data_IF_990003836961
#
_entry.id   IF_990003836961
#
_cell.length_a   1.000
_cell.length_b   1.000
_cell.length_c   1.000
_cell.angle_alpha   90.00
_cell.angle_beta   90.00
_cell.angle_gamma   90.00
#
_symmetry.space_group_name_H-M   'P 1'
#
loop_
_entity.id
_entity.type
_entity.pdbx_description
1 polymer ?
#
# COMPACT_ATOMS: atom_id res chain seq x y z
N UNK A 1 8.15 9.66 -9.66
CA UNK A 1 6.99 8.37 -8.88
C UNK A 1 7.17 7.36 -7.83
N UNK A 2 5.90 6.71 -7.15
CA UNK A 2 6.49 6.00 -5.77
C UNK A 2 4.91 5.11 -5.92
N UNK A 3 5.05 3.97 -4.83
CA UNK A 3 4.18 3.15 -4.63
C UNK A 3 3.65 3.36 -3.15
N UNK A 4 2.67 3.81 -2.65
CA UNK A 4 2.17 3.59 -1.15
C UNK A 4 1.57 2.60 -0.76
N UNK A 5 1.94 1.94 0.54
CA UNK A 5 1.60 0.98 1.15
C UNK A 5 1.03 1.13 3.06
N UNK A 6 -0.45 0.92 2.40
CA UNK A 6 -0.56 1.44 3.90
C UNK A 6 -1.02 0.23 5.02
N UNK A 7 -0.18 0.21 6.11
CA UNK A 7 -0.50 -1.36 6.86
C UNK A 7 -1.41 -0.63 8.20
N UNK A 8 -2.16 -1.42 8.74
CA UNK A 8 -3.34 -1.30 9.46
C UNK A 8 -2.53 -1.38 11.02
N UNK A 9 -2.66 -0.30 11.71
CA UNK A 9 -1.93 0.06 13.06
C UNK A 9 -1.72 -1.35 14.21
N UNK A 10 -2.61 -2.14 14.30
CA UNK A 10 -2.97 -3.14 15.10
C UNK A 10 -2.40 -4.71 14.09
N UNK A 11 -2.19 -4.13 13.38
CA UNK A 11 -1.21 -5.63 12.47
C UNK A 11 -0.23 -6.10 13.45
N UNK A 12 0.03 -7.42 13.53
CA UNK A 12 1.48 -7.47 14.21
C UNK A 12 2.84 -7.64 13.70
N UNK A 13 4.01 -7.00 14.09
CA UNK A 13 5.40 -6.51 13.37
C UNK A 13 5.33 -7.83 11.97
N UNK A 14 5.35 -9.01 12.36
CA UNK A 14 5.73 -10.29 11.54
C UNK A 14 4.82 -10.18 10.22
N UNK A 15 3.43 -9.88 10.38
CA UNK A 15 2.61 -9.88 9.66
C UNK A 15 2.62 -9.05 8.60
N UNK A 16 2.89 -7.35 9.72
CA UNK A 16 2.99 -6.31 8.74
C UNK A 16 4.34 -6.15 7.82
N UNK A 17 5.52 -7.29 7.77
CA UNK A 17 6.39 -6.88 6.69
C UNK A 17 5.81 -7.93 6.00
N UNK A 18 5.04 -9.10 5.80
CA UNK A 18 4.60 -10.22 4.79
C UNK A 18 3.44 -9.52 4.46
N UNK A 19 2.43 -8.78 5.21
CA UNK A 19 1.81 -7.99 4.29
C UNK A 19 2.38 -6.87 3.40
N UNK A 20 2.96 -5.85 3.93
CA UNK A 20 3.60 -5.53 2.99
C UNK A 20 4.21 -5.78 1.87
N UNK A 21 4.98 -7.04 1.54
CA UNK A 21 5.71 -8.00 0.57
C UNK A 21 4.16 -8.11 -0.33
N UNK A 22 3.41 -8.76 0.16
CA UNK A 22 1.88 -9.50 -0.54
C UNK A 22 0.99 -8.07 -1.18
N UNK A 23 1.25 -7.15 -0.79
CA UNK A 23 0.70 -6.00 -1.12
C UNK A 23 1.18 -5.15 -2.28
N UNK A 24 2.48 -5.29 -1.95
CA UNK A 24 3.35 -4.88 -3.91
C UNK A 24 3.74 -5.33 -4.43
N UNK A 25 3.43 -7.16 -4.48
CA UNK A 25 3.28 -8.11 -5.64
C UNK A 25 1.62 -7.82 -6.33
N UNK A 26 0.99 -7.79 -5.10
CA UNK A 26 -0.73 -8.15 -5.76
C UNK A 26 -0.92 -6.37 -5.92
N UNK A 27 -0.73 -5.55 -6.00
CA UNK A 27 -0.62 -3.99 -6.50
C UNK A 27 0.08 -4.32 -8.21
N UNK A 28 1.35 -4.72 -7.96
CA UNK A 28 1.70 -4.61 -9.68
C UNK A 28 1.35 -5.97 -10.43
N UNK A 29 0.67 -6.85 -10.14
CA UNK A 29 -0.19 -7.82 -10.48
C UNK A 29 -1.17 -7.27 -10.94
N UNK A 30 -2.20 -6.37 -10.62
CA UNK A 30 -3.47 -5.87 -10.75
C UNK A 30 -3.29 -5.02 -11.65
N UNK A 31 -2.00 -3.77 -11.50
CA UNK A 31 -1.57 -2.94 -12.62
C UNK A 31 -0.73 -2.87 -13.51
N UNK A 32 0.06 -4.36 -13.65
CA UNK A 32 1.25 -4.43 -14.16
C UNK A 32 1.29 -3.86 -16.06
N UNK A 33 -0.17 -3.91 -16.23
CA UNK A 33 -0.42 -3.23 -17.85
C UNK A 33 -0.71 -1.43 -17.79
N UNK A 34 -0.31 -1.14 -16.77
CA UNK A 34 -0.41 -0.06 -16.65
C UNK A 34 1.34 1.06 -17.08
N UNK A 35 0.93 1.99 -17.70
CA UNK A 35 2.27 2.70 -18.34
C UNK A 35 3.41 3.17 -16.91
N UNK A 36 2.47 3.58 -15.97
CA UNK A 36 3.28 4.22 -14.29
C UNK A 36 3.87 3.12 -14.08
N UNK A 37 3.52 1.67 -14.20
CA UNK A 37 4.37 0.51 -13.68
C UNK A 37 5.48 0.41 -14.26
N UNK A 38 5.25 0.58 -15.64
CA UNK A 38 6.59 0.33 -16.35
C UNK A 38 7.44 1.41 -16.06
N UNK A 39 6.98 2.73 -15.86
CA UNK A 39 8.04 3.26 -15.62
C UNK A 39 8.40 3.26 -14.38
N UNK A 40 7.96 3.70 -13.41
CA UNK A 40 8.23 3.45 -11.74
C UNK A 40 8.84 1.79 -11.53
N UNK A 41 9.02 1.05 -12.17
CA UNK A 41 9.98 -0.10 -12.69
C UNK A 41 11.20 0.11 -13.22
N UNK A 42 11.37 0.87 -14.16
CA UNK A 42 12.59 1.35 -14.53
C UNK A 42 13.01 2.68 -13.89
N UNK A 43 12.61 3.07 -12.75
CA UNK A 43 13.14 4.18 -12.20
C UNK A 43 13.32 3.59 -10.56
N UNK A 44 13.84 3.93 -9.37
CA UNK A 44 14.26 3.38 -8.45
C UNK A 44 13.22 2.26 -7.58
N UNK A 45 12.31 2.56 -8.53
CA UNK A 45 11.01 0.76 -8.01
C UNK A 45 10.61 1.22 -6.10
N UNK A 46 10.61 2.72 -5.99
CA UNK A 46 10.38 3.41 -4.71
C UNK A 46 8.72 2.95 -4.00
N UNK A 47 8.87 2.26 -2.67
CA UNK A 47 7.72 2.00 -2.22
C UNK A 47 7.84 2.99 -1.00
N UNK A 48 7.01 3.34 -0.59
CA UNK A 48 6.18 3.97 1.07
C UNK A 48 5.58 3.46 1.77
N UNK A 49 6.46 2.81 2.95
CA UNK A 49 5.51 2.53 3.88
C UNK A 49 4.96 2.98 4.80
N UNK A 50 3.18 3.20 5.57
CA UNK A 50 2.83 3.55 6.18
C UNK A 50 2.15 2.64 7.30
N UNK A 51 2.19 3.37 8.48
CA UNK A 51 1.31 2.82 9.68
C UNK A 51 0.47 4.10 10.09
N UNK A 52 -1.08 2.81 9.36
CA UNK A 52 -2.24 4.31 9.37
C UNK A 52 -3.30 3.13 10.65
N UNK A 53 -3.67 4.51 11.34
CA UNK A 53 -5.17 4.11 11.80
C UNK A 53 -6.39 3.80 11.44
N UNK A 54 -7.31 2.92 11.82
CA UNK A 54 -8.30 2.37 10.82
C UNK A 54 -8.81 3.67 10.25
N UNK A 55 -9.26 4.63 10.42
CA UNK A 55 -9.87 5.90 9.96
C UNK A 55 -9.25 6.17 8.94
N UNK A 56 -8.18 6.78 8.97
CA UNK A 56 -6.98 6.48 7.86
C UNK A 56 -6.94 5.77 6.69
N UNK A 57 -6.69 4.28 7.14
CA UNK A 57 -7.22 3.39 6.31
C UNK A 57 -8.62 3.31 5.12
N UNK A 58 -9.64 3.25 6.16
CA UNK A 58 -11.04 3.86 5.02
C UNK A 58 -11.17 4.82 4.54
N UNK A 59 -10.64 6.06 4.92
CA UNK A 59 -10.39 7.29 4.52
C UNK A 59 -9.63 7.08 3.00
N UNK A 60 -8.43 6.54 3.31
CA UNK A 60 -7.61 6.20 2.04
C UNK A 60 -8.03 5.12 0.71
N UNK A 61 -9.33 3.94 1.06
CA UNK A 61 -10.28 3.66 0.30
C UNK A 61 -10.98 4.34 -1.28
N UNK A 62 -11.21 6.01 -0.94
CA UNK A 62 -11.50 7.00 -1.69
C UNK A 62 -10.22 7.17 -2.70
N UNK A 63 -9.34 6.54 -2.61
CA UNK A 63 -8.31 6.97 -3.53
C UNK A 63 -8.16 5.79 -4.16
N UNK A 64 -8.34 6.13 -5.55
CA UNK A 64 -8.38 4.82 -6.86
C UNK A 64 -6.77 3.88 -6.84
N UNK A 65 -7.35 3.37 -7.87
CA UNK A 65 -6.47 2.24 -8.03
C UNK A 65 -5.84 1.51 -6.85
N UNK A 66 -6.23 1.22 -6.10
CA UNK A 66 -5.94 0.56 -5.15
C UNK A 66 -6.24 -1.50 -4.98
N UNK A 67 -5.55 -2.30 -3.84
CA UNK A 67 -5.94 -3.04 -3.43
C UNK A 67 -5.70 -3.16 -2.26
N UNK A 68 -6.83 -4.45 -1.88
CA UNK A 68 -7.09 -4.71 -0.40
C UNK A 68 -6.38 -5.85 -0.20
N UNK A 69 -5.83 -6.03 1.02
CA UNK A 69 -5.06 -7.35 1.49
C UNK A 69 -5.30 -8.11 2.59
N UNK A 70 -5.73 -8.97 2.43
CA UNK A 70 -6.39 -9.68 3.74
C UNK A 70 -5.13 -11.18 4.82
N UNK A 71 -5.46 -10.84 5.83
CA UNK A 71 -4.83 -12.18 6.28
C UNK A 71 -5.70 -13.31 7.15
N UNK A 72 -5.43 -14.76 6.29
CA UNK A 72 -5.86 -15.36 6.99
C UNK A 72 -5.81 -16.44 8.55
N UNK A 73 -4.69 -16.20 8.88
CA UNK A 73 -4.13 -16.29 9.96
C UNK A 73 -4.39 -15.23 10.94
N UNK A 74 -4.78 -14.11 10.59
CA UNK A 74 -5.78 -13.02 11.63
C UNK A 74 -7.40 -13.18 11.03
N UNK A 75 -8.30 -14.30 10.99
CA UNK A 75 -9.22 -14.27 10.56
C UNK A 75 -9.91 -14.07 9.41
N UNK A 76 -8.75 -13.53 8.16
CA UNK A 76 -9.42 -12.71 7.74
C UNK A 76 -9.52 -10.66 7.59
N UNK A 77 -8.94 -10.56 8.48
CA UNK A 77 -8.47 -9.31 8.94
C UNK A 77 -7.96 -8.55 7.05
N UNK A 78 -8.56 -7.72 6.96
CA UNK A 78 -7.79 -6.44 6.31
C UNK A 78 -6.45 -5.57 6.65
N UNK A 79 -5.09 -6.39 6.16
CA UNK A 79 -4.06 -6.31 7.04
C UNK A 79 -3.04 -4.84 6.12
N UNK A 80 -3.31 -4.87 4.78
CA UNK A 80 -2.71 -3.56 4.29
C UNK A 80 -3.68 -3.11 2.86
N UNK A 81 -3.40 -2.14 2.21
CA UNK A 81 -3.47 -1.32 1.08
C UNK A 81 -2.31 -0.94 0.26
N UNK A 82 -2.06 -1.34 -1.27
CA UNK A 82 -1.17 -0.68 -1.68
C UNK A 82 -1.94 -0.05 -3.37
N UNK A 83 -1.10 0.94 -3.57
CA UNK A 83 -1.89 1.69 -4.35
C UNK A 83 -0.90 2.24 -5.75
N UNK A 84 -1.25 1.82 -7.11
CA UNK A 84 -0.08 1.63 -8.08
C UNK A 84 0.21 2.89 -8.33
N UNK A 85 1.26 2.58 -8.41
CA UNK A 85 2.66 3.93 -8.39
C UNK A 85 1.83 5.03 -9.08
N UNK A 86 1.96 6.40 -8.65
CA UNK A 86 1.66 7.34 -9.44
C UNK A 86 2.69 8.97 -8.95
N UNK A 87 3.36 9.80 -9.64
CA UNK A 87 3.90 11.02 -9.49
C UNK A 87 3.20 11.89 -8.92
N UNK A 88 1.84 11.88 -8.93
CA UNK A 88 1.25 13.19 -7.69
C UNK A 88 0.60 12.04 -6.74
N UNK A 89 0.88 12.08 -5.61
CA UNK A 89 -0.42 12.06 -4.39
C UNK A 89 -1.59 13.14 -4.10
N UNK A 90 -2.29 12.49 -3.47
CA UNK A 90 -2.97 13.49 -2.42
C UNK A 90 -2.61 13.96 -1.69
N UNK A 91 -2.76 15.16 -0.92
CA UNK A 91 -2.04 15.96 0.03
C UNK A 91 -1.73 15.19 1.45
N UNK A 92 -3.24 14.44 1.52
CA UNK A 92 -2.74 13.74 3.05
C UNK A 92 -1.93 12.12 2.91
N UNK A 93 -1.62 11.74 2.00
CA UNK A 93 -0.27 10.88 1.78
C UNK A 93 1.15 11.29 2.17
N UNK A 94 1.00 12.50 2.45
CA UNK A 94 2.69 13.24 2.60
C UNK A 94 2.58 13.61 4.33
N UNK A 95 1.10 13.55 4.83
CA UNK A 95 1.40 13.34 6.31
C UNK A 95 0.70 11.76 7.61
N UNK A 96 1.39 10.92 6.50
CA UNK A 96 0.75 9.17 6.77
C UNK A 96 2.16 9.11 7.57
N UNK A 97 2.13 8.82 8.84
CA UNK A 97 3.21 8.13 9.51
C UNK A 97 3.90 7.12 8.94
N UNK A 98 5.24 7.15 8.70
CA UNK A 98 6.15 6.07 8.06
C UNK A 98 6.09 4.78 9.16
N UNK A 99 6.03 3.53 8.55
CA UNK A 99 6.35 2.50 8.96
C UNK A 99 7.86 2.37 9.17
N UNK A 100 8.25 2.92 10.59
CA UNK A 100 10.04 2.81 11.19
C UNK A 100 9.88 2.75 12.18
#
# INVERSE_FOLDING_TARGET
MKMYILVRESVPLGFAVLASAHASLAAYLKFRDAPEVAEWLSGPFSKVVCRVSDEEFERARAVEDHVVLTESALGGQEVAMAFRPREEWPKSFKFLKLYR
#
